data_IF_846086813514
#
_entry.id   IF_846086813514
#
_cell.length_a   1.000
_cell.length_b   1.000
_cell.length_c   1.000
_cell.angle_alpha   90.00
_cell.angle_beta   90.00
_cell.angle_gamma   90.00
#
_symmetry.space_group_name_H-M   'P 1'
#
loop_
_entity.id
_entity.type
_entity.pdbx_description
1 polymer ?
#
# COMPACT_ATOMS: atom_id res chain seq x y z
N UNK A 1 -3.42 6.54 -14.73
CA UNK A 1 -2.39 5.49 -15.53
C UNK A 1 -1.00 4.98 -14.74
N UNK A 2 -0.32 6.36 -13.91
CA UNK A 2 0.49 5.33 -12.71
C UNK A 2 0.41 4.55 -12.17
N UNK A 3 -0.73 4.52 -11.91
CA UNK A 3 -1.42 4.05 -10.19
C UNK A 3 -0.94 2.15 -10.75
N UNK A 4 -1.16 1.42 -11.59
CA UNK A 4 -1.34 0.57 -12.11
C UNK A 4 -0.40 -0.47 -12.64
N UNK A 5 1.17 0.67 -12.98
CA UNK A 5 2.18 -0.11 -13.42
C UNK A 5 2.62 -0.68 -11.68
N UNK A 6 2.36 0.40 -10.42
CA UNK A 6 3.18 0.40 -9.50
C UNK A 6 2.20 -0.90 -8.78
N UNK A 7 0.69 -1.48 -8.82
CA UNK A 7 0.33 -2.49 -8.24
C UNK A 7 0.83 -3.87 -8.41
N UNK A 8 1.00 -4.42 -9.89
CA UNK A 8 1.90 -4.72 -10.76
C UNK A 8 3.15 -5.46 -9.94
N UNK A 9 3.69 -4.31 -10.11
CA UNK A 9 5.17 -4.46 -9.43
C UNK A 9 5.44 -5.05 -7.65
N UNK A 10 4.55 -4.14 -7.13
CA UNK A 10 4.44 -4.60 -5.88
C UNK A 10 3.68 -6.38 -5.28
N UNK A 11 2.69 -6.87 -6.72
CA UNK A 11 2.26 -8.01 -6.57
C UNK A 11 3.16 -8.88 -6.84
N UNK A 12 3.99 -8.80 -7.88
CA UNK A 12 5.33 -9.97 -8.22
C UNK A 12 6.18 -10.00 -7.53
N UNK A 13 6.32 -9.07 -6.62
CA UNK A 13 7.22 -9.09 -5.12
C UNK A 13 6.63 -9.85 -4.59
N UNK A 14 5.63 -9.83 -3.77
CA UNK A 14 5.01 -10.48 -2.92
C UNK A 14 4.93 -12.08 -3.35
N UNK A 15 4.27 -12.03 -4.88
CA UNK A 15 4.49 -13.56 -5.39
C UNK A 15 5.63 -14.32 -5.26
N UNK A 16 6.81 -13.79 -5.94
CA UNK A 16 8.16 -14.11 -5.75
C UNK A 16 8.42 -14.52 -3.95
N UNK A 17 8.09 -13.75 -3.15
CA UNK A 17 8.35 -13.79 -1.89
C UNK A 17 7.58 -15.40 -0.77
N UNK A 18 6.46 -15.46 -1.90
CA UNK A 18 5.72 -16.20 -1.64
C UNK A 18 6.25 -17.59 -2.33
N UNK A 19 6.47 -17.72 -3.12
CA UNK A 19 6.73 -18.79 -4.14
C UNK A 19 8.38 -19.20 -2.77
N UNK A 20 9.29 -18.47 -2.79
CA UNK A 20 10.56 -18.31 -2.15
C UNK A 20 10.31 -18.81 -0.51
N UNK A 21 9.37 -18.49 0.07
CA UNK A 21 8.99 -19.08 1.68
C UNK A 21 8.10 -20.52 1.09
N UNK A 22 7.81 -20.69 0.23
CA UNK A 22 6.94 -22.08 0.05
C UNK A 22 7.86 -22.91 -0.54
N UNK A 23 8.95 -22.60 -1.16
CA UNK A 23 9.67 -23.72 -2.41
C UNK A 23 10.90 -24.23 -1.44
N UNK A 24 10.56 -25.14 -0.40
CA UNK A 24 11.59 -26.53 -0.41
C UNK A 24 11.09 -26.60 0.82
N UNK A 25 9.77 -27.30 1.07
CA UNK A 25 9.77 -28.47 2.70
C UNK A 25 10.49 -29.20 1.15
N UNK A 26 12.03 -29.95 2.14
CA UNK A 26 12.37 -31.12 1.26
C UNK A 26 12.63 -31.32 2.61
N UNK A 27 11.80 -32.73 3.26
CA UNK A 27 12.02 -33.16 3.98
C UNK A 27 13.38 -34.29 3.99
N UNK A 28 14.66 -33.81 3.81
CA UNK A 28 16.15 -34.61 4.00
C UNK A 28 16.86 -34.12 5.57
N UNK A 29 16.58 -35.50 5.91
CA UNK A 29 17.44 -35.49 6.86
C UNK A 29 18.20 -34.90 7.46
N UNK A 30 18.11 -33.53 8.29
CA UNK A 30 18.77 -33.05 9.04
C UNK A 30 19.11 -33.23 9.90
N UNK A 31 20.10 -34.18 10.72
CA UNK A 31 20.94 -34.31 11.72
C UNK A 31 21.81 -33.21 11.36
N UNK A 32 21.90 -31.92 10.89
CA UNK A 32 23.01 -31.21 10.96
C UNK A 32 22.99 -30.46 12.65
N UNK A 33 24.30 -30.57 13.30
CA UNK A 33 24.41 -29.63 14.45
C UNK A 33 23.95 -28.10 14.90
N UNK A 34 23.44 -27.64 15.79
CA UNK A 34 22.80 -26.86 15.87
C UNK A 34 23.40 -25.72 15.06
N UNK A 35 24.76 -25.15 15.74
CA UNK A 35 25.81 -24.84 15.37
C UNK A 35 25.96 -24.26 13.89
N UNK A 36 25.77 -25.83 13.06
CA UNK A 36 25.64 -25.33 11.51
C UNK A 36 24.87 -24.71 10.96
N UNK A 37 23.44 -25.26 11.31
CA UNK A 37 21.81 -24.54 11.33
C UNK A 37 22.37 -22.89 11.75
N UNK A 38 22.79 -22.43 12.57
CA UNK A 38 22.84 -21.12 13.35
C UNK A 38 23.69 -20.70 11.92
N UNK A 39 24.79 -21.18 11.34
CA UNK A 39 25.89 -20.29 10.52
C UNK A 39 25.31 -20.30 9.08
N UNK A 40 24.20 -21.34 8.62
CA UNK A 40 23.87 -21.03 7.14
C UNK A 40 22.32 -19.76 7.70
N UNK A 41 21.61 -19.58 8.73
CA UNK A 41 20.74 -19.05 8.95
C UNK A 41 21.04 -17.56 8.61
N UNK A 42 22.69 -17.44 9.92
CA UNK A 42 23.81 -15.84 9.51
C UNK A 42 23.94 -15.38 8.18
N UNK A 43 24.28 -16.46 7.08
CA UNK A 43 25.04 -16.16 6.14
C UNK A 43 23.87 -16.01 5.50
N UNK A 44 23.07 -16.84 5.42
CA UNK A 44 21.37 -16.42 3.94
C UNK A 44 20.98 -15.13 5.00
N UNK A 45 20.65 -14.48 6.10
CA UNK A 45 20.08 -13.58 6.60
C UNK A 45 21.18 -12.19 6.39
N UNK A 46 22.44 -12.69 6.15
CA UNK A 46 23.65 -11.62 5.58
C UNK A 46 23.60 -11.73 4.64
N UNK A 47 23.13 -12.38 3.36
CA UNK A 47 23.30 -11.93 2.06
C UNK A 47 22.31 -11.31 1.33
N UNK A 48 20.94 -12.01 2.40
CA UNK A 48 19.05 -11.68 1.70
C UNK A 48 19.35 -10.19 2.01
N UNK A 49 20.08 -9.51 2.46
CA UNK A 49 19.62 -7.81 2.95
C UNK A 49 18.12 -7.37 3.59
N UNK A 50 17.85 -8.37 3.99
CA UNK A 50 16.17 -8.16 4.87
C UNK A 50 16.53 -7.54 6.29
N UNK A 51 16.29 -6.62 6.38
CA UNK A 51 15.69 -6.24 7.95
C UNK A 51 15.63 -6.81 8.99
N UNK A 52 16.53 -7.23 10.27
CA UNK A 52 16.32 -8.29 10.56
C UNK A 52 15.16 -8.72 11.48
N UNK A 53 14.15 -8.00 11.10
CA UNK A 53 12.76 -8.08 11.42
C UNK A 53 11.99 -8.02 10.34
N UNK A 54 12.01 -10.05 9.40
CA UNK A 54 11.48 -10.19 8.39
C UNK A 54 10.21 -9.68 7.79
N UNK A 55 9.46 -8.80 8.42
CA UNK A 55 8.24 -7.67 7.88
C UNK A 55 8.34 -6.83 7.92
N UNK A 56 7.85 -6.08 6.27
CA UNK A 56 7.72 -4.86 6.48
C UNK A 56 6.94 -3.99 7.48
N UNK A 57 7.81 -3.13 8.09
CA UNK A 57 6.76 -1.95 8.80
C UNK A 57 5.09 -2.02 8.80
N UNK A 58 4.05 -2.09 9.30
CA UNK A 58 2.54 -2.06 9.29
C UNK A 58 2.37 -0.81 7.97
N UNK A 59 3.07 0.33 8.47
CA UNK A 59 2.55 1.36 7.74
C UNK A 59 2.64 1.13 6.42
N UNK A 60 3.53 0.63 5.78
CA UNK A 60 4.04 1.07 4.27
C UNK A 60 3.19 -0.46 3.57
N UNK A 61 2.56 -1.66 4.22
CA UNK A 61 1.55 -2.44 3.29
C UNK A 61 0.55 -1.54 3.92
N UNK A 62 0.06 -1.26 4.95
CA UNK A 62 -1.21 -0.54 5.11
C UNK A 62 -1.52 0.91 5.14
N UNK A 63 -1.02 1.52 3.73
CA UNK A 63 -1.18 3.04 3.84
C UNK A 63 -2.94 3.43 4.20
N UNK A 64 -2.98 4.23 5.20
CA UNK A 64 -3.65 5.02 5.85
C UNK A 64 -4.62 5.98 4.88
N UNK A 65 -5.94 5.84 4.42
CA UNK A 65 -6.59 6.41 3.47
C UNK A 65 -6.99 7.91 4.46
N UNK A 66 -6.99 8.14 5.22
CA UNK A 66 -7.47 9.64 5.96
C UNK A 66 -6.73 10.92 5.56
N UNK A 67 -6.20 10.39 4.56
CA UNK A 67 -5.67 12.01 4.11
C UNK A 67 -6.44 12.09 2.64
N UNK A 68 -6.94 10.91 1.89
CA UNK A 68 -7.64 11.13 0.61
C UNK A 68 -9.45 11.45 0.95
N UNK A 69 -9.95 10.65 2.67
CA UNK A 69 -11.33 11.11 2.83
C UNK A 69 -11.25 12.89 3.04
N UNK A 70 -10.09 13.45 3.64
CA UNK A 70 -10.75 14.55 3.70
C UNK A 70 -10.35 15.36 2.66
N UNK A 71 -9.62 15.30 1.96
CA UNK A 71 -9.21 15.81 0.46
C UNK A 71 -10.54 16.31 -0.57
N UNK A 72 -11.00 15.06 -0.38
CA UNK A 72 -13.04 14.64 -1.13
C UNK A 72 -14.04 15.50 -0.41
N UNK A 73 -13.71 15.07 0.87
CA UNK A 73 -14.46 16.26 1.61
C UNK A 73 -14.94 17.62 1.04
N UNK A 74 -13.02 18.54 1.48
CA UNK A 74 -13.45 19.59 1.11
C UNK A 74 -13.58 19.88 -0.85
N UNK A 75 -13.24 18.87 -1.21
CA UNK A 75 -13.99 19.55 -2.52
C UNK A 75 -15.46 19.58 -3.16
N UNK A 76 -15.61 18.28 -2.33
CA UNK A 76 -17.08 18.04 -2.49
C UNK A 76 -18.01 19.51 -2.07
N UNK A 77 -17.65 19.74 -0.65
CA UNK A 77 -18.01 21.20 0.05
C UNK A 77 -17.81 22.17 -0.83
N UNK A 78 -16.89 22.84 -1.93
CA UNK A 78 -16.30 23.57 -2.60
C UNK A 78 -17.75 23.60 -3.72
N UNK A 79 -17.79 22.33 -4.16
CA UNK A 79 -18.72 21.80 -5.42
C UNK A 79 -19.96 22.37 -5.17
N UNK A 80 -20.50 22.21 -3.90
CA UNK A 80 -21.92 22.14 -3.38
C UNK A 80 -22.10 23.74 -3.17
N UNK A 81 -20.76 24.51 -2.44
CA UNK A 81 -21.08 26.10 -2.04
C UNK A 81 -21.31 26.29 -3.34
N UNK A 82 -20.13 26.31 -4.68
CA UNK A 82 -20.38 26.79 -5.71
C UNK A 82 -21.96 26.75 -6.78
N UNK A 83 -22.24 25.14 -6.24
CA UNK A 83 -23.66 25.16 -7.30
C UNK A 83 -24.69 25.84 -6.46
N UNK A 84 -24.67 26.08 -5.17
CA UNK A 84 -25.79 26.89 -4.20
C UNK A 84 -25.62 28.39 -4.80
N UNK A 85 -24.82 29.33 -4.80
CA UNK A 85 -23.92 30.52 -5.70
C UNK A 85 -24.64 30.63 -7.13
N UNK A 86 -24.43 29.40 -7.97
CA UNK A 86 -24.41 29.35 -8.80
C UNK A 86 -26.46 29.67 -9.16
N UNK A 87 -26.99 28.91 -8.78
CA UNK A 87 -28.36 28.55 -8.62
C UNK A 87 -29.21 30.10 -8.05
N UNK A 88 -28.43 30.69 -6.96
CA UNK A 88 -28.79 31.46 -6.31
C UNK A 88 -29.29 33.36 -7.06
N UNK A 89 -27.97 32.66 -7.76
CA UNK A 89 -27.35 34.00 -8.94
C UNK A 89 -28.33 33.97 -9.83
N UNK A 90 -28.64 32.81 -11.18
CA UNK A 90 -29.46 32.60 -11.73
C UNK A 90 -30.84 32.80 -11.20
N UNK A 91 -31.68 32.15 -10.22
CA UNK A 91 -32.42 32.40 -9.78
C UNK A 91 -32.88 34.12 -9.53
N UNK A 92 -32.05 34.55 -8.95
CA UNK A 92 -32.01 36.42 -8.43
C UNK A 92 -32.44 37.18 -9.61
N UNK A 93 -31.53 37.04 -10.95
CA UNK A 93 -31.12 37.74 -11.88
C UNK A 93 -32.87 36.97 -13.15
N UNK A 94 -33.38 35.96 -12.70
CA UNK A 94 -34.88 35.69 -13.56
C UNK A 94 -35.79 36.69 -12.23
N UNK A 95 -35.96 36.84 -11.28
CA UNK A 95 -37.06 37.19 -10.30
C UNK A 95 -37.16 38.40 -9.95
N UNK A 96 -35.51 39.12 -9.75
CA UNK A 96 -35.42 40.56 -9.49
C UNK A 96 -34.38 41.27 -10.43
N UNK A 97 -34.51 40.80 -11.29
CA UNK A 97 -34.01 41.79 -12.82
C UNK A 97 -35.03 42.22 -13.21
N UNK A 98 -35.46 43.27 -12.41
CA UNK A 98 -36.96 43.88 -13.01
C UNK A 98 -36.54 45.90 -12.80
#
# INVERSE_FOLDING_TARGET
MKDEENSSSVWSKYLAAKESAFGSTQEDDIHLSLEELEAVIAETAASSGLPETGMPPRSNVHPSSRRQLSRWFYLALVVLFSALVIGLFWWGREHYAE
#
